data_IF_991715705581
#
_entry.id   IF_991715705581
#
_cell.length_a   1.000
_cell.length_b   1.000
_cell.length_c   1.000
_cell.angle_alpha   90.00
_cell.angle_beta   90.00
_cell.angle_gamma   90.00
#
_symmetry.space_group_name_H-M   'P 1'
#
loop_
_entity.id
_entity.type
_entity.pdbx_description
1 polymer ?
#
# COMPACT_ATOMS: atom_id res chain seq x y z
N UNK A 1 20.52 11.17 27.86
CA UNK A 1 19.29 11.66 28.23
C UNK A 1 18.24 10.73 26.81
N UNK A 2 17.71 9.85 27.47
CA UNK A 2 17.22 9.12 26.75
C UNK A 2 15.32 9.84 26.26
N UNK A 3 15.64 9.99 25.11
CA UNK A 3 14.42 10.39 24.27
C UNK A 3 13.34 9.34 24.77
N UNK A 4 11.96 9.96 25.41
CA UNK A 4 10.84 9.37 25.39
C UNK A 4 10.04 9.31 24.23
N UNK A 5 10.22 8.53 23.29
CA UNK A 5 9.38 8.30 21.83
C UNK A 5 8.55 7.81 22.27
N UNK A 6 6.92 8.91 22.55
CA UNK A 6 5.81 8.57 22.71
C UNK A 6 5.35 7.98 21.28
N UNK A 7 5.04 6.18 21.52
CA UNK A 7 4.28 5.58 20.37
C UNK A 7 3.27 7.04 19.96
N UNK A 8 3.30 6.33 18.30
CA UNK A 8 2.15 7.33 17.81
C UNK A 8 0.75 7.04 18.14
N UNK A 9 -0.11 7.53 18.31
CA UNK A 9 -1.62 7.77 18.74
C UNK A 9 -2.28 6.94 17.56
N UNK A 10 -3.66 6.29 17.96
CA UNK A 10 -4.10 6.08 16.80
C UNK A 10 -4.77 6.94 15.90
N UNK A 11 -5.02 8.17 15.86
CA UNK A 11 -5.19 9.37 15.00
C UNK A 11 -4.36 9.74 14.14
N UNK A 12 -2.99 9.91 14.68
CA UNK A 12 -1.68 9.99 13.91
C UNK A 12 -1.46 8.64 13.03
N UNK A 13 -1.86 7.56 13.38
CA UNK A 13 -1.38 6.60 12.71
C UNK A 13 -2.71 6.24 11.03
N UNK A 14 -4.15 6.89 11.82
CA UNK A 14 -5.48 7.01 11.05
C UNK A 14 -4.86 7.97 9.76
N UNK A 15 -4.32 9.01 9.94
CA UNK A 15 -4.03 9.93 9.35
C UNK A 15 -2.75 9.74 8.09
N UNK A 16 -1.86 8.86 8.90
CA UNK A 16 -0.65 8.25 7.96
C UNK A 16 -1.23 7.13 6.87
N UNK A 17 -2.47 6.13 7.47
CA UNK A 17 -2.69 5.27 6.19
C UNK A 17 -3.43 6.21 5.13
N UNK A 18 -4.37 7.29 5.69
CA UNK A 18 -5.11 8.31 5.11
C UNK A 18 -4.32 9.30 3.96
N UNK A 19 -2.93 9.10 4.13
CA UNK A 19 -1.93 9.97 3.17
C UNK A 19 -1.37 9.12 2.37
N UNK A 20 -0.63 7.79 2.80
CA UNK A 20 0.10 7.06 1.82
C UNK A 20 -1.39 6.32 1.47
N UNK A 21 -2.30 6.22 1.68
CA UNK A 21 -3.69 5.44 0.52
C UNK A 21 -3.72 6.62 -0.52
N UNK A 22 -3.85 8.02 -0.55
CA UNK A 22 -4.19 8.88 -1.52
C UNK A 22 -2.66 8.71 -1.87
N UNK A 23 -1.67 8.50 -1.90
CA UNK A 23 -0.30 8.67 -2.49
C UNK A 23 -0.04 7.53 -3.28
N UNK A 24 -0.96 6.10 -2.94
CA UNK A 24 -0.89 4.92 -3.82
C UNK A 24 -1.81 5.32 -5.02
N UNK A 25 -3.01 5.52 -4.49
CA UNK A 25 -4.37 5.68 -5.17
C UNK A 25 -3.88 6.64 -6.70
N UNK A 26 -3.35 8.11 -6.35
CA UNK A 26 -2.98 8.99 -7.29
C UNK A 26 -1.58 8.34 -8.06
N UNK A 27 -0.81 7.12 -7.47
CA UNK A 27 0.09 7.08 -8.69
C UNK A 27 -0.17 6.11 -9.22
N UNK A 28 -1.05 4.98 -8.79
CA UNK A 28 -1.76 3.49 -9.52
C UNK A 28 -2.50 4.26 -10.36
N UNK A 29 -3.48 5.63 -10.71
CA UNK A 29 -4.49 6.05 -11.57
C UNK A 29 -3.48 6.69 -12.80
N UNK A 30 -1.80 7.28 -12.16
CA UNK A 30 -0.71 7.71 -13.25
C UNK A 30 -0.11 6.36 -13.39
N UNK A 31 -0.34 5.36 -12.98
CA UNK A 31 1.13 4.61 -13.79
C UNK A 31 -0.13 2.86 -14.83
N UNK A 32 -0.26 3.26 -15.70
CA UNK A 32 -0.79 2.47 -16.50
C UNK A 32 -0.82 0.99 -16.66
N UNK A 33 -1.31 0.56 -15.62
CA UNK A 33 -1.05 -1.38 -15.52
C UNK A 33 -1.85 -1.08 -16.27
N UNK A 34 -1.71 -2.49 -16.70
CA UNK A 34 -2.43 -3.44 -17.57
C UNK A 34 -3.16 -4.40 -16.58
N UNK A 35 -4.30 -4.29 -15.94
CA UNK A 35 -4.89 -4.78 -14.76
C UNK A 35 -5.70 -6.20 -15.65
N UNK A 36 -5.37 -6.99 -16.71
CA UNK A 36 -6.09 -8.39 -17.08
C UNK A 36 -6.85 -9.20 -16.41
N UNK A 37 -7.86 -8.87 -15.97
CA UNK A 37 -8.24 -9.99 -14.83
C UNK A 37 -9.82 -9.33 -14.74
N UNK A 38 -10.68 -10.07 -13.74
CA UNK A 38 -11.91 -9.85 -13.00
C UNK A 38 -11.68 -8.66 -12.03
N UNK A 39 -10.63 -8.40 -11.79
CA UNK A 39 -10.40 -6.94 -11.15
C UNK A 39 -10.80 -5.36 -11.37
N UNK A 40 -10.27 -5.45 -12.63
CA UNK A 40 -10.70 -4.16 -13.76
C UNK A 40 -11.74 -2.98 -13.38
N UNK A 41 -12.97 -3.94 -12.55
CA UNK A 41 -14.05 -3.22 -12.45
C UNK A 41 -13.82 -2.59 -10.87
N UNK A 42 -12.81 -3.40 -10.16
CA UNK A 42 -13.34 -2.81 -8.92
C UNK A 42 -12.22 -2.04 -7.83
N UNK A 43 -10.94 -1.74 -8.97
CA UNK A 43 -9.81 -0.89 -8.24
C UNK A 43 -10.52 0.74 -8.44
N UNK A 44 -11.22 1.22 -9.28
CA UNK A 44 -11.47 2.42 -9.39
C UNK A 44 -12.39 2.82 -8.53
N UNK A 45 -12.86 1.77 -7.92
CA UNK A 45 -14.22 2.47 -6.93
C UNK A 45 -13.12 2.57 -5.15
N UNK A 46 -12.28 1.49 -5.20
CA UNK A 46 -11.22 1.37 -4.13
C UNK A 46 -9.74 2.72 -4.25
N UNK A 47 -9.78 3.05 -5.54
CA UNK A 47 -8.88 4.14 -5.25
C UNK A 47 -9.79 5.35 -5.17
N UNK A 48 -10.64 5.72 -5.86
CA UNK A 48 -11.80 7.06 -5.45
C UNK A 48 -11.80 7.23 -3.55
N UNK A 49 -12.37 6.04 -3.26
CA UNK A 49 -12.20 5.77 -1.18
C UNK A 49 -10.88 6.22 -0.76
N UNK A 50 -9.77 5.73 -1.67
CA UNK A 50 -8.46 6.50 -1.30
C UNK A 50 -8.32 7.68 -0.78
N UNK A 51 -7.95 8.51 -2.03
CA UNK A 51 -8.16 9.63 -2.86
C UNK A 51 -8.81 10.35 -2.21
N UNK A 52 -10.01 9.99 -1.62
CA UNK A 52 -10.85 11.18 -0.74
C UNK A 52 -10.79 10.89 0.71
N UNK A 53 -10.02 9.41 1.04
CA UNK A 53 -9.76 9.08 2.98
C UNK A 53 -11.20 8.69 3.28
N UNK A 54 -12.33 8.13 2.49
CA UNK A 54 -12.94 7.60 3.14
C UNK A 54 -12.63 6.13 3.94
N UNK A 55 -13.57 5.25 5.21
CA UNK A 55 -13.56 4.59 5.60
C UNK A 55 -12.57 3.48 4.78
N UNK A 56 -12.00 2.47 4.97
CA UNK A 56 -11.50 1.05 4.30
C UNK A 56 -12.95 0.05 4.64
N UNK A 57 -14.10 -0.59 4.02
CA UNK A 57 -14.37 -1.98 3.77
C UNK A 57 -13.73 -2.75 3.64
N UNK A 58 -13.67 -4.38 4.24
CA UNK A 58 -13.70 -5.58 3.80
C UNK A 58 -12.63 -5.60 2.62
N UNK A 59 -13.94 -5.22 1.61
CA UNK A 59 -13.64 -5.62 0.20
C UNK A 59 -12.36 -4.86 -0.52
N UNK A 60 -12.41 -3.99 -0.07
CA UNK A 60 -11.06 -2.57 -0.34
C UNK A 60 -9.84 -3.37 0.07
N UNK A 61 -9.82 -4.17 1.24
CA UNK A 61 -8.37 -5.30 1.09
C UNK A 61 -8.29 -6.02 0.59
N UNK A 62 -9.38 -6.60 -0.29
CA UNK A 62 -9.04 -7.67 -1.52
C UNK A 62 -8.71 -7.37 -2.50
N UNK A 63 -9.66 -6.03 -2.64
CA UNK A 63 -8.78 -5.48 -3.77
C UNK A 63 -7.31 -4.93 -3.82
N UNK A 64 -6.85 -4.10 -2.87
CA UNK A 64 -5.73 -3.94 -2.56
C UNK A 64 -4.67 -4.83 -2.96
N UNK A 65 -4.69 -6.10 -2.37
CA UNK A 65 -4.26 -7.44 -2.35
C UNK A 65 -3.65 -7.95 -3.54
N UNK A 66 -5.36 -7.35 -4.49
CA UNK A 66 -5.26 -8.04 -5.83
C UNK A 66 -4.58 -6.92 -7.02
N UNK A 67 -4.41 -5.82 -6.51
CA UNK A 67 -3.42 -4.41 -6.91
C UNK A 67 -2.42 -5.23 -6.69
N UNK A 68 -1.41 -4.71 -5.74
CA UNK A 68 -0.25 -5.71 -5.39
C UNK A 68 0.27 -7.10 -6.22
N UNK A 69 -0.49 -8.14 -6.47
CA UNK A 69 -0.60 -8.71 -7.40
C UNK A 69 -0.28 -8.73 -8.63
N UNK A 70 -1.40 -7.57 -9.40
CA UNK A 70 -1.10 -6.97 -10.45
C UNK A 70 0.48 -6.00 -10.80
N UNK A 71 0.83 -5.71 -9.71
CA UNK A 71 1.98 -5.27 -9.52
C UNK A 71 2.87 -5.81 -10.00
N UNK A 72 3.21 -7.27 -9.20
CA UNK A 72 4.08 -8.24 -9.73
C UNK A 72 4.20 -8.54 -11.13
N UNK A 73 3.06 -9.15 -11.17
CA UNK A 73 2.80 -9.58 -12.48
C UNK A 73 3.70 -8.50 -13.50
N UNK A 74 3.42 -7.36 -13.24
CA UNK A 74 3.52 -6.12 -14.54
C UNK A 74 5.39 -6.10 -14.46
N UNK A 75 5.91 -6.17 -13.09
CA UNK A 75 7.18 -5.95 -12.89
C UNK A 75 8.00 -7.26 -13.42
N UNK A 76 7.37 -8.63 -13.45
CA UNK A 76 8.14 -9.25 -14.16
C UNK A 76 7.85 -9.85 -15.18
N UNK A 77 7.09 -9.02 -15.78
CA UNK A 77 6.64 -8.53 -17.54
C UNK A 77 7.96 -7.98 -17.84
N UNK A 78 8.20 -6.84 -17.34
CA UNK A 78 9.20 -6.20 -17.71
C UNK A 78 10.76 -6.96 -17.52
N UNK A 79 10.70 -7.43 -15.77
CA UNK A 79 12.05 -7.83 -15.73
C UNK A 79 11.85 -9.00 -14.91
N UNK A 80 11.85 -10.86 -15.63
CA UNK A 80 11.51 -11.76 -14.80
C UNK A 80 12.19 -11.96 -13.47
N UNK A 81 11.29 -12.70 -12.48
CA UNK A 81 11.75 -12.42 -10.76
C UNK A 81 11.93 -11.13 -10.50
N UNK A 82 11.72 -9.86 -10.84
CA UNK A 82 11.99 -8.66 -9.64
C UNK A 82 10.71 -8.57 -9.40
N UNK A 83 9.50 -8.39 -9.99
CA UNK A 83 7.94 -8.09 -8.78
C UNK A 83 8.38 -8.87 -7.70
N UNK A 84 8.57 -10.40 -7.77
CA UNK A 84 8.61 -11.44 -6.28
C UNK A 84 9.94 -10.39 -5.65
N UNK A 85 10.78 -10.00 -5.95
CA UNK A 85 11.98 -9.00 -5.28
C UNK A 85 11.29 -7.92 -4.81
N UNK A 86 10.89 -7.30 -5.52
CA UNK A 86 10.95 -5.54 -5.24
C UNK A 86 9.05 -5.84 -4.37
N UNK A 87 8.40 -6.86 -4.16
CA UNK A 87 7.44 -7.03 -3.40
C UNK A 87 7.76 -7.23 -1.66
N UNK A 88 9.11 -8.28 -1.72
CA UNK A 88 9.81 -8.41 -0.22
C UNK A 88 11.10 -7.63 0.05
N UNK A 89 11.78 -7.01 -0.72
CA UNK A 89 13.33 -6.00 -0.28
C UNK A 89 12.51 -5.11 -0.65
N UNK A 90 13.38 -3.34 -0.47
CA UNK A 90 13.48 -2.35 -0.18
C UNK A 90 13.92 -2.16 -1.47
N UNK A 91 13.53 -1.61 -2.42
CA UNK A 91 14.07 -1.10 -3.95
C UNK A 91 14.36 -0.01 -4.00
N UNK A 92 13.93 0.53 -3.29
CA UNK A 92 14.01 2.75 -3.45
C UNK A 92 16.27 2.68 -4.05
N UNK A 93 16.98 2.08 -3.57
CA UNK A 93 18.29 2.25 -4.49
C UNK A 93 18.73 1.74 -5.25
N UNK A 94 17.70 0.67 -5.51
CA UNK A 94 17.67 -0.08 -7.31
C UNK A 94 17.93 1.05 -8.41
N UNK A 95 19.66 0.48 -8.86
CA UNK A 95 19.69 1.24 -10.32
C UNK A 95 18.92 0.64 -11.64
N UNK A 96 17.93 1.45 -11.78
CA UNK A 96 17.17 1.01 -12.86
C UNK A 96 17.30 1.88 -14.52
N UNK A 97 17.59 1.38 -15.19
CA UNK A 97 17.77 2.11 -16.41
C UNK A 97 16.30 2.31 -17.21
N UNK A 98 15.75 1.23 -17.10
CA UNK A 98 14.41 0.95 -17.69
C UNK A 98 13.53 2.34 -16.99
N UNK A 99 12.72 2.92 -17.66
CA UNK A 99 12.02 4.08 -17.15
C UNK A 99 10.64 3.41 -16.90
N UNK A 100 10.34 2.43 -17.44
CA UNK A 100 9.14 1.83 -17.30
C UNK A 100 9.04 1.20 -16.10
N UNK A 101 10.04 0.35 -15.76
CA UNK A 101 10.28 -0.44 -14.50
C UNK A 101 10.88 0.11 -12.92
N UNK A 102 11.49 1.14 -13.39
CA UNK A 102 11.42 2.51 -12.57
C UNK A 102 10.31 2.69 -12.05
N UNK A 103 9.20 3.69 -12.87
CA UNK A 103 7.78 3.78 -12.62
C UNK A 103 7.10 2.57 -11.69
N UNK A 104 6.74 1.12 -11.94
CA UNK A 104 6.29 0.34 -11.45
C UNK A 104 7.01 -0.15 -10.36
N UNK A 105 8.14 -0.32 -10.33
CA UNK A 105 9.42 0.03 -8.87
C UNK A 105 8.95 0.93 -7.99
N UNK A 106 8.52 1.96 -8.23
CA UNK A 106 8.06 3.33 -7.65
C UNK A 106 6.78 3.16 -7.39
N UNK A 107 6.22 3.06 -7.85
CA UNK A 107 4.55 2.23 -7.40
C UNK A 107 4.55 1.28 -6.18
N UNK A 108 5.20 0.62 -6.59
CA UNK A 108 5.55 -1.07 -6.07
C UNK A 108 5.83 -0.30 -4.16
N UNK A 109 6.74 0.40 -3.96
CA UNK A 109 7.37 0.93 -2.70
C UNK A 109 6.46 2.00 -2.30
N UNK A 110 5.02 2.71 -3.01
CA UNK A 110 4.09 4.02 -2.34
C UNK A 110 3.15 2.24 -1.72
N UNK A 111 2.93 1.47 -2.68
CA UNK A 111 2.27 0.16 -2.57
C UNK A 111 2.53 -0.34 -0.94
N UNK A 112 3.89 -0.75 -0.75
CA UNK A 112 4.38 -1.36 0.35
C UNK A 112 3.96 -0.46 1.62
N UNK A 113 4.27 1.15 1.76
CA UNK A 113 4.20 1.88 2.81
C UNK A 113 2.91 2.05 3.24
N UNK A 114 2.36 2.47 2.14
CA UNK A 114 0.68 2.22 2.12
C UNK A 114 -0.06 1.08 3.17
N UNK A 115 0.18 -0.53 2.64
CA UNK A 115 0.67 -1.45 3.33
C UNK A 115 0.63 -1.52 4.65
N UNK A 116 1.88 -1.12 4.79
CA UNK A 116 2.66 -1.20 6.33
C UNK A 116 2.26 0.51 7.70
N UNK A 117 1.03 1.07 6.46
CA UNK A 117 0.66 2.54 7.45
C UNK A 117 -0.86 1.76 8.21
N UNK A 118 -1.29 0.41 6.78
CA UNK A 118 -2.69 0.09 7.08
C UNK A 118 -2.67 -0.93 8.26
N UNK A 119 -2.04 -1.84 8.34
CA UNK A 119 -1.04 -2.86 9.25
C UNK A 119 -0.86 -2.12 10.45
N UNK A 120 -0.02 -1.33 10.81
CA UNK A 120 0.06 -0.61 11.91
C UNK A 120 -0.99 0.56 12.77
N UNK A 121 -1.52 0.87 11.53
CA UNK A 121 -3.22 0.96 12.19
C UNK A 121 -4.14 0.30 12.67
N UNK A 122 -4.40 -1.11 12.16
CA UNK A 122 -5.20 -2.14 12.48
C UNK A 122 -4.53 -2.76 13.76
N UNK A 123 -3.48 -3.04 13.82
CA UNK A 123 -2.79 -3.47 15.07
C UNK A 123 -2.98 -2.81 16.11
N UNK A 124 -2.68 -1.44 16.08
CA UNK A 124 -3.21 -0.08 17.53
C UNK A 124 -4.37 -0.65 17.61
N UNK A 125 -5.53 -0.46 17.10
CA UNK A 125 -6.96 -1.13 16.93
C UNK A 125 -7.18 -1.98 17.59
N UNK A 126 -6.36 -2.88 17.59
CA UNK A 126 -7.03 -4.07 17.62
C UNK A 126 -6.01 -4.51 19.27
N UNK A 127 -4.74 -3.85 19.33
CA UNK A 127 -4.31 -3.41 20.86
C UNK A 127 -5.12 -2.75 21.69
N UNK A 128 -5.61 -1.61 21.07
CA UNK A 128 -6.91 -0.75 22.18
C UNK A 128 -7.63 -1.56 22.81
N UNK A 129 -8.52 -2.19 21.97
CA UNK A 129 -9.83 -3.29 22.26
C UNK A 129 -8.91 -3.97 23.23
N UNK A 130 -8.31 -5.01 22.92
CA UNK A 130 -7.85 -5.88 23.80
C UNK A 130 -7.69 -5.11 25.13
N UNK A 131 -6.94 -4.11 24.98
CA UNK A 131 -6.67 -3.76 26.53
C UNK A 131 -8.00 -3.18 27.36
N UNK A 132 -8.98 -2.40 26.26
CA UNK A 132 -10.24 -2.40 27.14
C UNK A 132 -11.25 -3.70 27.56
N UNK A 133 -10.98 -5.21 27.43
CA UNK A 133 -11.31 -5.82 27.67
C UNK A 133 -10.78 -6.76 29.22
N UNK A 134 -9.22 -6.33 29.23
CA UNK A 134 -8.58 -6.93 30.33
C UNK A 134 -9.37 -5.72 31.48
N UNK A 135 -10.33 -6.78 32.76
CA UNK A 135 -10.69 -6.04 33.65
C UNK A 135 -9.77 -5.36 34.52
#
# INVERSE_FOLDING_TARGET
>A
MTTLTTSPSTEDLAYATIRSGRAFARLWLDTSIDTRGSTRSLWPATCRRLAEGQPFEARDIDVVTLMGEALRVALNTQRAGYGDHALCEDTSHDDLWDPRLEELRRLTEVYKHFRDCQERYADRVTAEREVARVP
#
